data_IF_849789336586
#
_entry.id   IF_849789336586
#
_cell.length_a   1.000
_cell.length_b   1.000
_cell.length_c   1.000
_cell.angle_alpha   90.00
_cell.angle_beta   90.00
_cell.angle_gamma   90.00
#
_symmetry.space_group_name_H-M   'P 1'
#
loop_
_entity.id
_entity.type
_entity.pdbx_description
1 polymer ?
#
# COMPACT_ATOMS: atom_id res chain seq x y z
N UNK A 1 -18.58 -14.17 9.33
CA UNK A 1 -18.15 -12.53 9.61
C UNK A 1 -17.61 -11.79 8.03
N UNK A 2 -18.03 -10.57 8.01
CA UNK A 2 -17.70 -9.96 6.56
C UNK A 2 -16.12 -9.55 6.87
N UNK A 3 -15.17 -9.91 5.77
CA UNK A 3 -14.13 -10.05 5.79
C UNK A 3 -13.51 -8.45 6.00
N UNK A 4 -13.12 -7.76 6.29
CA UNK A 4 -12.13 -6.45 6.08
C UNK A 4 -10.67 -6.49 6.52
N UNK A 5 -10.67 -5.56 5.49
CA UNK A 5 -9.25 -5.52 5.01
C UNK A 5 -8.25 -4.33 5.06
N UNK A 6 -7.01 -4.58 5.30
CA UNK A 6 -6.11 -3.19 5.75
C UNK A 6 -5.25 -3.19 4.51
N UNK A 7 -5.19 -1.97 3.92
CA UNK A 7 -4.15 -1.14 2.72
C UNK A 7 -3.34 -0.96 3.61
N UNK A 8 -1.90 -1.11 2.95
CA UNK A 8 -0.69 -1.16 2.86
C UNK A 8 -0.51 -0.04 1.73
N UNK A 9 0.41 0.91 2.45
CA UNK A 9 1.40 1.90 1.40
C UNK A 9 2.54 2.13 1.60
N UNK A 10 3.71 1.51 0.77
CA UNK A 10 4.87 1.50 1.25
C UNK A 10 6.13 1.85 0.24
N UNK A 11 7.31 2.88 1.29
CA UNK A 11 8.07 3.65 0.43
C UNK A 11 9.10 2.67 0.33
N UNK A 12 9.93 2.43 -0.69
CA UNK A 12 10.82 0.92 -0.30
C UNK A 12 12.07 2.24 -1.23
N UNK A 13 13.52 1.57 -0.86
CA UNK A 13 14.75 1.40 -1.34
C UNK A 13 14.72 0.52 -2.38
N UNK A 14 15.86 0.71 -2.94
CA UNK A 14 16.66 -0.56 -4.20
C UNK A 14 16.60 -1.73 -3.57
N UNK A 15 17.12 -1.99 -1.91
CA UNK A 15 17.12 -2.89 -1.13
C UNK A 15 15.85 -3.63 -0.78
N UNK A 16 14.87 -3.11 -1.14
CA UNK A 16 13.11 -2.97 -0.79
C UNK A 16 13.37 -2.79 1.09
N UNK A 17 13.88 -1.91 1.01
CA UNK A 17 14.08 -1.38 2.91
C UNK A 17 12.68 -0.66 2.74
N UNK A 18 12.00 -0.70 3.95
CA UNK A 18 11.02 0.21 3.97
C UNK A 18 11.42 1.53 4.94
N UNK A 19 10.98 2.95 4.38
CA UNK A 19 11.34 3.91 4.75
C UNK A 19 10.27 5.20 4.76
N UNK A 20 9.10 4.65 4.56
CA UNK A 20 7.82 5.42 4.47
C UNK A 20 6.65 4.38 4.95
N UNK A 21 5.57 4.13 5.21
CA UNK A 21 4.75 2.85 5.60
C UNK A 21 3.44 3.81 5.80
N UNK A 22 2.25 3.59 5.56
CA UNK A 22 1.31 4.11 5.83
C UNK A 22 -0.20 2.44 6.08
N UNK A 23 -0.11 2.06 6.84
CA UNK A 23 -1.49 1.12 6.93
C UNK A 23 -2.56 1.35 7.56
N UNK A 24 -3.46 1.08 7.14
CA UNK A 24 -5.09 1.52 7.25
C UNK A 24 -6.29 0.62 6.52
N UNK A 25 -7.32 0.88 7.49
CA UNK A 25 -8.83 -0.08 6.54
C UNK A 25 -8.87 1.46 5.57
N UNK A 26 -9.52 1.41 4.39
CA UNK A 26 -9.65 2.21 3.45
C UNK A 26 -10.60 3.57 4.07
N UNK A 27 -10.25 5.05 3.67
CA UNK A 27 -10.60 5.96 4.01
C UNK A 27 -10.47 6.01 5.07
N UNK A 28 -9.75 5.46 5.77
CA UNK A 28 -9.36 5.60 7.33
C UNK A 28 -10.33 5.04 8.24
N UNK A 29 -10.69 4.18 7.58
CA UNK A 29 -12.09 3.12 8.15
C UNK A 29 -13.51 4.02 8.18
N UNK A 30 -13.32 5.02 7.80
CA UNK A 30 -15.17 5.64 7.19
C UNK A 30 -15.72 4.76 6.38
N UNK A 31 -14.58 3.75 5.27
CA UNK A 31 -15.52 3.15 4.36
C UNK A 31 -14.87 1.72 4.04
N UNK A 32 -14.87 0.85 5.05
CA UNK A 32 -14.31 -0.07 5.03
C UNK A 32 -14.79 -1.54 3.64
N UNK A 33 -13.88 -2.53 3.48
CA UNK A 33 -13.83 -3.17 2.53
C UNK A 33 -15.46 -4.19 2.30
N UNK A 34 -15.94 -4.08 3.66
CA UNK A 34 -16.81 -4.67 3.28
C UNK A 34 -18.65 -4.20 3.26
N UNK A 35 -18.05 -2.62 2.93
CA UNK A 35 -19.05 -1.79 2.29
C UNK A 35 -19.00 -1.84 0.80
N UNK A 36 -18.06 -2.26 0.35
CA UNK A 36 -17.81 -2.42 -1.09
C UNK A 36 -18.65 -2.85 -2.00
N UNK A 37 -18.72 -2.39 -3.67
CA UNK A 37 -19.41 -3.53 -4.25
C UNK A 37 -18.16 -3.84 -5.43
N UNK A 38 -18.67 -5.45 -5.36
CA UNK A 38 -17.74 -5.73 -7.11
C UNK A 38 -17.63 -4.38 -8.52
N UNK A 39 -16.43 -4.02 -8.72
CA UNK A 39 -16.37 -3.78 -9.59
C UNK A 39 -16.26 -1.65 -9.67
N UNK A 40 -16.90 -1.45 -7.75
CA UNK A 40 -16.91 0.04 -7.58
C UNK A 40 -15.30 0.68 -7.25
N UNK A 41 -15.00 1.55 -7.94
CA UNK A 41 -13.95 2.25 -8.04
C UNK A 41 -13.94 3.20 -6.61
N UNK A 42 -13.04 2.97 -6.06
CA UNK A 42 -13.20 3.42 -4.17
C UNK A 42 -11.68 4.83 -4.43
N UNK A 43 -12.27 5.94 -4.66
CA UNK A 43 -10.97 6.64 -4.25
C UNK A 43 -10.89 7.03 -2.88
N UNK A 44 -9.11 6.91 -2.49
CA UNK A 44 -8.84 6.86 -0.95
C UNK A 44 -7.57 7.73 -1.49
N UNK A 45 -6.99 8.31 -0.37
CA UNK A 45 -5.55 9.29 -0.04
C UNK A 45 -4.58 8.84 0.98
N UNK A 46 -3.06 8.22 0.41
CA UNK A 46 -3.19 8.14 1.72
C UNK A 46 -1.34 9.35 1.75
N UNK A 47 -1.48 9.64 2.53
CA UNK A 47 -0.35 10.64 3.00
C UNK A 47 0.97 9.64 3.59
N UNK A 48 1.60 9.41 3.35
CA UNK A 48 3.29 8.50 3.38
C UNK A 48 4.33 9.31 4.19
N UNK A 49 4.16 9.29 5.63
CA UNK A 49 5.34 9.58 6.03
C UNK A 49 6.50 9.08 5.66
N UNK A 50 7.77 9.99 4.97
CA UNK A 50 9.16 9.62 4.79
C UNK A 50 9.90 9.43 6.52
N UNK A 51 10.62 8.77 6.74
CA UNK A 51 11.61 8.69 7.87
C UNK A 51 12.47 10.05 7.43
N UNK A 52 12.67 10.65 8.67
CA UNK A 52 13.38 11.70 8.36
C UNK A 52 15.26 11.56 7.95
N UNK A 53 15.55 10.42 8.65
CA UNK A 53 17.05 9.76 8.31
C UNK A 53 16.99 8.99 6.53
N UNK A 54 15.70 9.32 6.38
CA UNK A 54 15.84 8.57 4.50
C UNK A 54 16.84 8.91 3.31
N UNK A 55 17.76 8.60 3.13
CA UNK A 55 18.88 8.47 2.32
C UNK A 55 18.33 9.04 0.96
N UNK A 56 18.60 10.91 0.66
CA UNK A 56 18.48 10.92 -0.75
C UNK A 56 18.55 10.03 -1.95
N UNK A 57 17.43 9.49 -2.73
CA UNK A 57 17.76 8.52 -3.77
C UNK A 57 16.28 8.17 -4.06
N UNK A 58 16.45 7.40 -5.43
CA UNK A 58 14.80 6.70 -5.93
C UNK A 58 14.50 6.01 -5.26
N UNK A 59 13.02 5.98 -4.94
CA UNK A 59 12.41 5.19 -3.87
C UNK A 59 11.26 4.38 -5.05
N UNK A 60 10.45 3.41 -4.85
CA UNK A 60 9.80 2.82 -5.02
C UNK A 60 8.43 2.46 -4.11
N UNK A 61 6.76 3.08 -5.03
CA UNK A 61 5.51 2.47 -4.16
C UNK A 61 5.68 1.63 -4.42
N UNK A 62 5.12 0.62 -2.82
CA UNK A 62 4.35 -0.48 -3.59
C UNK A 62 2.69 -0.39 -2.52
N UNK A 63 1.64 -1.02 -3.04
CA UNK A 63 0.58 -1.12 -2.01
C UNK A 63 0.07 -2.46 -2.44
N UNK A 64 -1.00 -2.68 -1.30
CA UNK A 64 -1.72 -4.12 -1.37
C UNK A 64 -2.61 -3.78 -0.33
N UNK A 65 -3.27 -5.21 -0.16
CA UNK A 65 -4.03 -5.50 0.86
C UNK A 65 -3.63 -6.56 1.72
N UNK A 66 -4.15 -7.19 3.32
CA UNK A 66 -4.16 -7.69 3.82
C UNK A 66 -4.68 -8.00 4.72
N UNK A 67 -5.18 -9.42 5.43
CA UNK A 67 -5.91 -9.20 6.83
C UNK A 67 -5.26 -8.85 8.11
N UNK A 68 -6.18 -7.97 8.43
CA UNK A 68 -5.97 -7.37 9.95
C UNK A 68 -5.49 -8.61 10.86
N UNK A 69 -5.94 -9.44 11.09
CA UNK A 69 -6.21 -10.43 11.99
C UNK A 69 -5.03 -11.40 11.91
N UNK A 70 -4.34 -11.77 10.49
CA UNK A 70 -3.59 -13.10 10.70
C UNK A 70 -2.50 -12.13 9.95
N UNK A 71 -2.05 -10.91 9.50
CA UNK A 71 -1.25 -10.49 8.34
C UNK A 71 -1.03 -11.13 7.25
N UNK A 72 -1.94 -11.87 7.06
CA UNK A 72 -1.71 -12.45 5.19
C UNK A 72 -2.20 -11.03 4.42
N UNK A 73 -1.13 -11.37 3.30
CA UNK A 73 -1.05 -10.53 2.36
C UNK A 73 -2.35 -11.27 1.19
N UNK A 74 -3.12 -10.19 0.19
CA UNK A 74 -3.88 -10.69 -0.46
C UNK A 74 -3.35 -11.00 -1.75
N UNK A 75 -3.32 -12.25 -2.24
CA UNK A 75 -2.82 -12.52 -3.51
C UNK A 75 -3.73 -11.85 -4.52
N UNK A 76 -2.89 -10.82 -5.98
CA UNK A 76 -3.51 -10.03 -6.62
C UNK A 76 -3.55 -11.42 -7.88
N UNK A 77 -4.88 -11.28 -8.73
CA UNK A 77 -5.37 -12.04 -9.66
C UNK A 77 -5.21 -11.58 -10.74
N UNK A 78 -4.64 -12.26 -12.00
CA UNK A 78 -4.98 -11.87 -13.07
C UNK A 78 -6.65 -12.27 -14.06
N UNK A 79 -6.73 -12.10 -15.31
CA UNK A 79 -8.29 -12.38 -15.76
C UNK A 79 -8.71 -13.56 -16.17
N UNK A 80 -7.22 -14.50 -15.91
CA UNK A 80 -7.81 -16.18 -15.94
C UNK A 80 -7.50 -16.97 -14.31
N UNK A 81 -7.45 -15.64 -13.33
CA UNK A 81 -7.76 -16.29 -11.89
C UNK A 81 -6.12 -16.91 -11.41
N UNK A 82 -5.23 -16.70 -12.19
CA UNK A 82 -3.47 -16.58 -11.53
C UNK A 82 -3.43 -16.15 -10.87
N UNK A 83 -2.29 -16.04 -9.68
CA UNK A 83 -1.49 -15.25 -8.74
C UNK A 83 -0.32 -14.46 -9.41
N UNK A 84 -0.71 -13.03 -9.56
CA UNK A 84 0.56 -12.26 -10.18
C UNK A 84 1.27 -11.97 -8.63
N UNK A 85 1.04 -12.11 -7.88
CA UNK A 85 1.63 -11.35 -7.12
C UNK A 85 0.87 -10.77 -5.34
N UNK A 86 1.25 -10.00 -4.63
CA UNK A 86 0.46 -9.90 -3.30
C UNK A 86 0.46 -8.28 -3.01
N UNK A 87 1.04 -7.49 -4.19
CA UNK A 87 1.23 -6.27 -4.31
C UNK A 87 1.20 -5.90 -5.57
N UNK A 88 1.14 -3.98 -6.02
CA UNK A 88 1.44 -3.35 -7.07
C UNK A 88 2.35 -2.42 -7.29
N UNK A 89 3.74 -2.27 -7.81
CA UNK A 89 4.38 -1.49 -8.14
C UNK A 89 3.97 -0.06 -8.65
N UNK A 90 3.52 0.68 -8.13
CA UNK A 90 2.64 2.10 -8.86
C UNK A 90 4.00 2.93 -9.90
N UNK A 91 5.46 2.96 -8.95
CA UNK A 91 6.15 3.49 -9.59
C UNK A 91 7.61 3.61 -8.80
N UNK A 92 8.16 4.55 -9.57
CA UNK A 92 9.63 5.51 -8.96
C UNK A 92 9.27 6.96 -7.77
N UNK A 93 9.74 7.49 -7.38
CA UNK A 93 9.72 9.07 -6.35
C UNK A 93 11.09 9.04 -5.82
N UNK A 94 11.70 10.31 -6.19
CA UNK A 94 12.67 10.87 -5.51
C UNK A 94 12.77 11.41 -4.47
N UNK A 95 13.27 11.00 -3.24
CA UNK A 95 13.75 11.35 -1.87
C UNK A 95 14.92 12.52 -2.22
N UNK A 96 14.82 13.94 -1.71
CA UNK A 96 15.60 14.84 -1.99
C UNK A 96 15.59 15.23 -0.22
N UNK A 97 17.25 15.43 0.23
CA UNK A 97 17.55 16.55 1.17
C UNK A 97 16.70 17.30 1.17
N UNK A 98 16.11 17.87 2.30
CA UNK A 98 15.88 19.09 2.96
C UNK A 98 16.58 20.01 3.02
N UNK A 99 16.58 21.13 1.64
CA UNK A 99 17.45 22.17 1.76
C UNK A 99 17.42 23.19 3.31
N UNK A 100 18.33 23.13 3.94
CA UNK A 100 18.20 24.13 5.03
C UNK A 100 18.14 25.46 4.65
#
# INVERSE_FOLDING_TARGET
MAESYTVFTHLLDGQGQVWGQKDNPPMEGRYPTTLWVAGEVVSDEYAVPVRDDAPAGEYTIEVGMYRLETGERLPILDGEGQVMGDRVLLGSVTVENAIP
#
